data_IF_558143845017
#
_entry.id   IF_558143845017
#
_cell.length_a   1.000
_cell.length_b   1.000
_cell.length_c   1.000
_cell.angle_alpha   90.00
_cell.angle_beta   90.00
_cell.angle_gamma   90.00
#
_symmetry.space_group_name_H-M   'P 1'
#
loop_
_entity.id
_entity.type
_entity.pdbx_description
1 polymer ?
#
# COMPACT_ATOMS: atom_id res chain seq x y z
N UNK A 1 8.78 2.19 -0.36
CA UNK A 1 7.99 2.82 -1.81
C UNK A 1 6.72 2.30 -2.03
N UNK A 2 5.53 3.32 -1.95
CA UNK A 2 4.29 2.41 -2.47
C UNK A 2 4.37 1.64 -4.17
N UNK A 3 3.63 0.40 -4.61
CA UNK A 3 4.04 -0.06 -5.54
C UNK A 3 3.33 0.71 -6.41
N UNK A 4 4.46 1.21 -7.79
CA UNK A 4 4.63 1.91 -8.77
C UNK A 4 4.05 3.10 -8.66
N UNK A 5 5.21 4.25 -8.06
CA UNK A 5 4.61 5.30 -7.86
C UNK A 5 4.97 6.35 -9.30
N UNK A 6 3.72 7.02 -9.54
CA UNK A 6 3.79 7.72 -10.65
C UNK A 6 4.50 8.93 -10.11
N UNK A 7 5.26 9.34 -11.76
CA UNK A 7 6.03 10.48 -11.34
C UNK A 7 5.15 11.83 -10.81
N UNK A 8 4.22 12.37 -10.92
CA UNK A 8 3.31 13.24 -11.04
C UNK A 8 3.17 13.16 -9.32
N UNK A 9 3.23 11.92 -8.83
CA UNK A 9 2.60 11.78 -7.60
C UNK A 9 3.42 12.32 -6.55
N UNK A 10 2.87 12.93 -5.56
CA UNK A 10 3.45 13.26 -3.73
C UNK A 10 4.19 12.04 -3.19
N UNK A 11 5.69 12.00 -3.14
CA UNK A 11 5.59 10.94 -2.10
C UNK A 11 5.06 11.09 -0.63
N UNK A 12 5.42 12.00 -0.17
CA UNK A 12 4.46 12.75 0.61
C UNK A 12 3.29 12.39 1.17
N UNK A 13 2.26 12.87 0.42
CA UNK A 13 0.70 12.77 0.33
C UNK A 13 0.55 10.52 -0.25
N UNK A 14 1.69 10.36 -0.76
CA UNK A 14 1.57 8.87 -0.28
C UNK A 14 1.41 7.97 1.08
N UNK A 15 2.96 8.69 1.74
CA UNK A 15 2.75 8.62 3.27
C UNK A 15 1.89 8.76 4.01
N UNK A 16 1.29 10.30 3.87
CA UNK A 16 0.03 10.94 4.57
C UNK A 16 -0.76 10.00 4.45
N UNK A 17 -1.59 9.50 3.14
CA UNK A 17 -2.29 8.64 2.87
C UNK A 17 -2.65 7.20 3.12
N UNK A 18 -1.32 6.87 3.82
CA UNK A 18 -1.03 5.50 4.81
C UNK A 18 -1.09 4.40 3.46
N UNK A 19 -0.54 4.90 1.98
CA UNK A 19 -0.78 3.74 0.81
C UNK A 19 0.75 2.43 1.33
N UNK A 20 0.59 1.62 1.15
CA UNK A 20 0.98 0.25 1.41
C UNK A 20 2.35 0.29 1.18
N UNK A 21 3.52 0.35 1.78
CA UNK A 21 4.95 0.31 1.11
C UNK A 21 5.15 -1.63 1.00
N UNK A 22 6.35 -1.43 -0.16
CA UNK A 22 6.49 -2.96 -0.66
C UNK A 22 7.31 -3.43 0.57
N UNK A 23 7.38 -2.93 1.71
CA UNK A 23 8.73 -3.08 1.95
C UNK A 23 8.22 -3.31 3.46
N UNK A 24 8.12 -4.54 4.40
CA UNK A 24 6.94 -5.07 4.82
C UNK A 24 7.92 -4.58 6.56
N UNK A 25 8.62 -4.25 6.46
CA UNK A 25 9.30 -3.64 7.39
C UNK A 25 9.17 -2.50 8.15
N UNK A 26 8.67 -1.19 7.94
CA UNK A 26 8.04 -0.57 7.48
C UNK A 26 6.58 -0.19 8.43
N UNK A 27 6.92 0.59 9.67
CA UNK A 27 5.26 0.24 10.90
C UNK A 27 4.10 1.20 10.26
N UNK A 28 3.86 0.76 9.10
CA UNK A 28 2.58 1.38 8.62
C UNK A 28 1.56 1.92 9.86
N UNK A 29 1.44 1.35 10.86
CA UNK A 29 0.54 1.71 11.61
C UNK A 29 1.15 3.09 12.53
N UNK A 30 2.21 3.30 12.66
CA UNK A 30 3.12 4.66 13.00
C UNK A 30 2.99 5.59 12.01
N UNK A 31 3.82 6.50 12.04
CA UNK A 31 4.39 7.41 11.41
C UNK A 31 5.06 7.24 10.13
N UNK A 32 5.82 5.97 10.34
CA UNK A 32 7.26 5.62 9.50
C UNK A 32 6.96 5.94 7.79
N UNK A 33 7.34 6.38 6.99
CA UNK A 33 8.39 7.20 7.36
C UNK A 33 8.61 8.54 7.88
N UNK A 34 7.58 8.98 7.79
CA UNK A 34 7.82 10.28 8.30
C UNK A 34 7.78 10.53 9.63
N UNK A 35 9.07 11.58 10.42
CA UNK A 35 9.58 11.87 11.12
C UNK A 35 8.84 13.14 12.04
N UNK A 36 8.66 13.82 10.83
CA UNK A 36 7.40 15.46 11.61
C UNK A 36 7.16 16.11 10.34
N UNK A 37 6.12 16.93 10.58
CA UNK A 37 5.53 17.67 9.68
C UNK A 37 5.25 18.82 10.05
N UNK A 38 5.54 20.15 9.09
CA UNK A 38 4.62 21.24 8.87
C UNK A 38 3.33 21.75 8.45
N UNK A 39 2.15 21.80 9.62
CA UNK A 39 0.72 21.45 9.44
C UNK A 39 0.23 23.05 9.45
N UNK A 40 -0.96 23.26 8.74
CA UNK A 40 -1.51 24.71 8.85
C UNK A 40 -3.40 24.04 9.18
N UNK A 41 -3.79 24.77 10.11
CA UNK A 41 -4.66 23.75 11.18
C UNK A 41 -6.23 24.51 10.17
N UNK A 42 -7.33 24.22 9.97
CA UNK A 42 -8.90 24.96 9.81
C UNK A 42 -8.86 26.29 10.54
N UNK A 43 -8.32 26.41 11.65
CA UNK A 43 -8.44 28.14 12.64
C UNK A 43 -7.24 28.71 11.86
N UNK A 44 -6.20 28.31 11.17
CA UNK A 44 -5.49 29.23 10.69
C UNK A 44 -4.12 29.59 11.57
N UNK A 45 -3.97 28.31 12.56
CA UNK A 45 -2.56 28.39 13.43
C UNK A 45 -1.84 27.17 12.28
N UNK A 46 -0.63 27.92 12.78
CA UNK A 46 0.46 26.68 12.14
C UNK A 46 1.66 26.12 13.17
N UNK A 47 1.36 24.44 12.95
CA UNK A 47 1.18 23.69 14.07
C UNK A 47 2.86 22.93 13.25
N UNK A 48 3.91 22.76 14.31
CA UNK A 48 5.02 21.88 13.95
C UNK A 48 4.99 20.67 15.16
N UNK A 49 5.35 19.61 14.51
CA UNK A 49 5.45 18.26 15.45
C UNK A 49 6.90 17.57 15.50
N UNK A 50 6.71 16.68 16.11
CA UNK A 50 8.27 16.11 16.67
C UNK A 50 9.55 16.68 16.68
N UNK A 51 10.99 16.38 15.62
CA UNK A 51 12.01 17.52 15.89
C UNK A 51 11.97 18.49 15.17
N UNK A 52 10.81 19.01 14.44
CA UNK A 52 10.50 20.28 13.87
C UNK A 52 9.55 21.16 15.08
N UNK A 53 9.53 20.57 16.23
CA UNK A 53 8.57 21.76 17.49
C UNK A 53 9.58 22.21 17.92
N UNK A 54 10.84 22.72 17.57
CA UNK A 54 11.59 23.54 18.37
C UNK A 54 10.87 24.97 18.73
N UNK A 55 12.39 25.79 19.53
CA UNK A 55 11.55 27.06 19.72
C UNK A 55 11.88 28.47 18.29
N UNK A 56 13.05 27.88 17.84
CA UNK A 56 13.19 28.59 16.05
C UNK A 56 12.52 28.33 14.71
N UNK A 57 12.93 28.85 14.14
CA UNK A 57 12.09 28.53 12.64
C UNK A 57 13.30 27.40 12.22
N UNK A 58 12.55 26.69 11.57
CA UNK A 58 12.93 25.09 11.22
C UNK A 58 14.32 25.76 10.37
N UNK A 59 14.39 26.69 9.57
CA UNK A 59 15.39 26.79 8.73
C UNK A 59 16.70 27.81 9.19
N UNK A 60 16.19 28.73 10.67
CA UNK A 60 17.17 28.72 11.68
C UNK A 60 18.05 28.15 12.15
N UNK A 61 17.29 26.85 12.78
CA UNK A 61 17.79 25.71 13.51
C UNK A 61 18.96 25.02 12.52
N UNK A 62 18.58 24.93 10.97
CA UNK A 62 19.67 24.08 9.88
C UNK A 62 20.36 25.20 9.59
N UNK A 63 20.62 25.85 9.11
CA UNK A 63 21.15 26.78 9.18
C UNK A 63 22.68 27.33 10.09
N UNK A 64 21.72 27.53 11.49
CA UNK A 64 22.67 27.28 12.70
C UNK A 64 23.77 26.15 12.99
N UNK A 65 23.13 24.98 12.39
CA UNK A 65 23.57 23.49 12.96
C UNK A 65 23.36 23.16 14.40
N UNK A 66 22.62 23.99 14.73
CA UNK A 66 21.87 23.71 16.08
C UNK A 66 21.32 22.27 16.80
N UNK A 67 21.45 21.85 17.59
CA UNK A 67 21.29 20.69 17.62
C UNK A 67 20.13 20.47 18.16
N UNK A 68 19.04 19.99 17.33
CA UNK A 68 17.90 19.55 17.36
C UNK A 68 17.41 18.61 18.51
N UNK A 69 16.19 19.26 18.90
CA UNK A 69 15.36 17.65 19.57
C UNK A 69 15.50 16.54 19.44
N UNK A 70 16.12 15.64 19.72
CA UNK A 70 15.91 13.73 18.78
C UNK A 70 14.66 13.49 19.17
N UNK A 71 13.95 14.11 20.39
CA UNK A 71 12.86 13.74 21.00
C UNK A 71 11.60 14.66 20.97
N UNK A 72 10.74 14.04 20.71
CA UNK A 72 9.33 14.96 20.74
C UNK A 72 9.25 15.05 22.18
N UNK A 73 9.21 16.40 22.93
CA UNK A 73 8.62 16.41 24.12
C UNK A 73 7.04 16.11 24.38
N UNK A 74 7.10 15.90 22.64
CA UNK A 74 5.56 15.66 22.91
C UNK A 74 5.27 14.41 23.09
N UNK A 75 3.88 14.27 24.73
CA UNK A 75 3.51 12.71 24.99
C UNK A 75 2.56 12.42 23.79
N UNK A 76 1.74 13.52 22.78
CA UNK A 76 0.90 13.33 21.53
C UNK A 76 1.58 13.04 20.41
N UNK A 77 1.32 12.17 19.55
CA UNK A 77 1.91 12.36 18.16
C UNK A 77 0.55 12.87 17.53
N UNK A 78 0.52 14.07 17.31
CA UNK A 78 -0.49 14.92 16.63
C UNK A 78 -0.24 14.53 15.00
N UNK A 79 0.84 14.32 15.03
CA UNK A 79 1.15 13.16 13.09
C UNK A 79 0.38 12.52 12.85
N UNK A 80 -0.27 11.62 13.56
CA UNK A 80 -1.13 10.41 13.53
C UNK A 80 -2.38 10.98 13.09
N UNK A 81 -2.80 12.07 13.88
CA UNK A 81 -3.95 12.95 13.49
C UNK A 81 -4.15 13.39 11.65
N UNK A 82 -3.42 13.77 11.56
CA UNK A 82 -3.24 14.24 9.93
C UNK A 82 -3.28 12.93 9.10
N UNK A 83 -2.50 11.69 8.98
CA UNK A 83 -2.60 10.69 8.25
C UNK A 83 -3.68 9.93 7.93
N UNK A 84 -4.26 9.74 7.27
CA UNK A 84 -5.37 9.08 6.92
C UNK A 84 -6.49 10.07 6.87
N UNK A 85 -6.24 11.45 7.15
CA UNK A 85 -7.38 12.08 7.53
C UNK A 85 -8.11 12.75 6.33
N UNK A 86 -7.52 12.51 5.26
CA UNK A 86 -7.93 12.83 3.97
C UNK A 86 -8.16 14.83 3.70
N UNK A 87 -7.06 14.94 4.16
CA UNK A 87 -7.29 16.54 4.18
C UNK A 87 -8.17 17.19 5.41
N UNK A 88 -8.87 16.53 5.98
CA UNK A 88 -10.17 17.06 6.83
C UNK A 88 -9.88 17.80 7.82
N UNK A 89 -8.52 17.32 8.28
CA UNK A 89 -7.73 18.50 9.46
C UNK A 89 -6.58 19.15 9.28
N UNK A 90 -5.69 19.05 7.90
CA UNK A 90 -4.81 20.32 7.98
C UNK A 90 -4.39 19.90 6.51
N UNK A 91 -3.33 21.00 6.24
CA UNK A 91 -2.70 20.94 5.32
C UNK A 91 -1.39 20.99 5.57
N UNK A 92 -0.60 19.88 5.36
CA UNK A 92 0.74 20.02 5.26
C UNK A 92 1.54 20.67 4.00
N UNK A 93 2.35 21.42 4.87
CA UNK A 93 3.18 22.53 4.27
C UNK A 93 4.46 21.79 4.04
N UNK A 94 5.00 21.50 4.74
CA UNK A 94 6.33 20.67 5.21
C UNK A 94 7.02 19.27 6.30
N UNK A 95 7.39 17.93 5.43
CA UNK A 95 7.59 16.97 6.33
C UNK A 95 8.96 16.41 5.96
N UNK A 96 9.22 15.78 7.17
CA UNK A 96 10.97 15.25 7.74
C UNK A 96 10.32 14.05 7.22
N UNK A 97 11.49 13.22 6.59
CA UNK A 97 10.91 11.68 6.28
C UNK A 97 12.41 11.01 6.40
N UNK A 98 12.32 9.43 6.90
CA UNK A 98 13.26 8.95 6.89
C UNK A 98 14.03 8.36 5.72
N UNK A 99 15.45 8.63 5.09
CA UNK A 99 16.06 7.68 4.83
C UNK A 99 16.96 6.30 4.76
N UNK A 100 16.47 5.88 3.56
CA UNK A 100 17.47 4.40 3.62
C UNK A 100 18.61 4.51 2.89
N UNK A 101 19.85 3.57 3.36
CA UNK A 101 20.68 3.60 2.43
C UNK A 101 20.74 2.74 1.07
N UNK A 102 20.70 3.37 -0.08
CA UNK A 102 20.81 2.54 -1.22
C UNK A 102 21.55 1.04 -1.14
N UNK A 103 20.77 0.07 -1.43
CA UNK A 103 21.39 -0.96 -1.54
C UNK A 103 22.62 -1.04 -2.63
N UNK A 104 23.99 -2.21 -2.84
CA UNK A 104 24.60 -2.27 -3.28
C UNK A 104 24.59 -3.09 -4.36
N UNK A 105 23.93 -4.27 -3.97
CA UNK A 105 23.43 -5.32 -4.10
C UNK A 105 21.66 -5.62 -4.24
N UNK A 106 20.74 -5.46 -5.37
CA UNK A 106 19.45 -5.96 -5.27
C UNK A 106 19.02 -6.59 -6.32
N UNK A 107 18.47 -7.72 -5.79
CA UNK A 107 18.11 -9.03 -6.31
C UNK A 107 16.48 -8.89 -6.09
N UNK A 108 16.02 -9.13 -7.09
CA UNK A 108 14.02 -9.86 -6.89
C UNK A 108 14.02 -11.21 -7.14
N UNK A 109 14.11 -12.30 -6.66
CA UNK A 109 12.50 -13.49 -6.34
C UNK A 109 11.47 -13.68 -6.72
N UNK A 110 11.41 -14.25 -8.15
CA UNK A 110 10.09 -14.42 -8.65
C UNK A 110 9.59 -16.13 -7.61
N UNK A 111 8.31 -16.11 -7.10
CA UNK A 111 7.96 -17.23 -6.49
C UNK A 111 6.42 -17.49 -7.19
N UNK A 112 6.39 -18.15 -8.38
CA UNK A 112 5.27 -18.75 -8.85
C UNK A 112 4.18 -19.99 -8.30
N UNK A 113 3.28 -19.62 -8.37
CA UNK A 113 2.64 -20.60 -7.48
C UNK A 113 1.00 -20.69 -8.14
N UNK A 114 -0.11 -22.02 -8.68
CA UNK A 114 -1.35 -21.87 -8.76
C UNK A 114 -1.71 -21.47 -7.52
N UNK A 115 -1.48 -21.42 -6.49
CA UNK A 115 -2.55 -21.00 -5.06
C UNK A 115 -1.88 -20.62 -4.04
N UNK A 116 -2.43 -19.62 -3.32
CA UNK A 116 -1.76 -18.16 -2.80
C UNK A 116 -1.26 -18.59 -1.32
N UNK A 117 -2.18 -20.11 -0.45
CA UNK A 117 -1.76 -21.19 0.66
C UNK A 117 -0.52 -21.12 0.66
N UNK A 118 0.23 -21.74 0.08
CA UNK A 118 1.82 -22.34 -0.19
C UNK A 118 2.65 -20.78 0.09
N UNK A 119 2.12 -20.06 -0.44
CA UNK A 119 3.20 -18.82 -0.47
C UNK A 119 2.91 -18.00 0.94
N UNK A 120 1.79 -18.16 1.17
CA UNK A 120 1.55 -17.16 2.25
C UNK A 120 2.10 -17.59 3.80
N UNK A 121 2.14 -19.49 3.89
CA UNK A 121 2.80 -19.99 4.58
C UNK A 121 4.41 -19.85 4.49
N UNK A 122 4.72 -19.49 3.56
CA UNK A 122 6.46 -19.18 3.16
C UNK A 122 6.45 -17.92 3.74
N UNK A 123 6.10 -16.61 3.17
CA UNK A 123 5.66 -15.38 3.12
C UNK A 123 5.47 -15.11 4.60
N UNK A 124 5.02 -15.53 5.84
CA UNK A 124 5.15 -15.91 7.01
C UNK A 124 6.26 -15.96 7.88
N UNK A 125 6.80 -17.17 7.50
CA UNK A 125 8.38 -17.27 8.01
C UNK A 125 9.08 -16.35 7.59
N UNK A 126 9.36 -15.87 6.16
CA UNK A 126 10.38 -14.72 6.09
C UNK A 126 10.35 -13.67 6.61
N UNK A 127 8.77 -13.18 6.82
CA UNK A 127 8.16 -12.00 7.71
C UNK A 127 8.93 -12.42 9.03
N UNK A 128 8.41 -13.60 9.84
CA UNK A 128 9.06 -13.77 10.70
C UNK A 128 10.81 -13.84 11.10
N UNK A 129 11.52 -14.19 10.47
CA UNK A 129 13.00 -14.42 10.33
C UNK A 129 13.40 -12.90 9.21
N UNK A 130 12.56 -11.90 9.40
CA UNK A 130 12.98 -10.68 8.63
C UNK A 130 14.02 -10.87 7.86
N UNK A 131 13.51 -11.58 6.59
CA UNK A 131 14.55 -11.90 5.58
C UNK A 131 13.43 -11.47 4.56
N UNK A 132 14.22 -10.48 3.37
CA UNK A 132 13.84 -10.16 2.23
C UNK A 132 13.24 -8.16 2.69
N UNK A 133 13.49 -7.89 1.47
CA UNK A 133 13.49 -6.01 1.40
C UNK A 133 12.11 -5.87 0.84
N UNK A 134 11.80 -6.50 -0.27
CA UNK A 134 10.59 -6.41 -0.61
C UNK A 134 9.66 -7.64 -0.70
N UNK A 135 8.62 -7.94 0.13
CA UNK A 135 7.80 -8.94 0.34
C UNK A 135 6.13 -8.45 -0.36
N UNK A 136 5.64 -8.60 -1.36
CA UNK A 136 4.58 -8.68 -1.96
C UNK A 136 3.65 -9.45 -2.93
N UNK A 137 2.45 -9.93 -3.16
CA UNK A 137 1.91 -10.42 -4.21
C UNK A 137 0.97 -10.08 -5.54
N UNK A 138 1.19 -10.52 -6.18
CA UNK A 138 -0.01 -10.04 -7.43
C UNK A 138 -0.08 -11.38 -8.19
N UNK A 139 -1.42 -11.21 -8.79
CA UNK A 139 -2.32 -11.75 -8.94
C UNK A 139 -1.49 -11.84 -10.88
N UNK A 140 -1.45 -12.42 -11.90
CA UNK A 140 -1.02 -12.73 -13.26
C UNK A 140 -1.69 -11.56 -14.01
N UNK A 141 -3.03 -10.90 -13.78
CA UNK A 141 -3.52 -9.68 -14.08
C UNK A 141 -2.66 -8.21 -13.80
N UNK A 142 -2.76 -8.56 -12.58
CA UNK A 142 -1.76 -6.96 -11.78
C UNK A 142 -0.63 -7.49 -12.35
N UNK A 143 0.18 -8.12 -12.46
CA UNK A 143 1.42 -8.31 -12.93
C UNK A 143 1.51 -8.19 -14.35
N UNK A 144 0.74 -8.87 -15.31
CA UNK A 144 0.48 -8.05 -16.62
C UNK A 144 0.45 -6.56 -17.13
N UNK A 145 -0.26 -6.38 -15.99
CA UNK A 145 -0.57 -4.78 -16.48
C UNK A 145 0.49 -3.87 -16.22
N UNK A 146 1.03 -4.52 -14.97
CA UNK A 146 2.34 -3.58 -14.74
C UNK A 146 3.56 -3.71 -15.65
N UNK A 147 3.74 -4.66 -15.82
CA UNK A 147 4.70 -5.15 -17.18
C UNK A 147 4.79 -4.62 -18.44
N UNK A 148 3.56 -4.77 -18.93
CA UNK A 148 3.32 -4.32 -20.53
C UNK A 148 2.10 -3.22 -20.45
N UNK A 149 2.58 -2.22 -21.37
CA UNK A 149 1.75 -1.38 -21.93
C UNK A 149 0.55 -1.43 -22.94
N UNK A 150 0.10 -2.48 -23.46
CA UNK A 150 -0.97 -2.67 -24.55
C UNK A 150 -1.75 -3.50 -24.11
N UNK A 151 -2.90 -3.08 -24.26
CA UNK A 151 -3.81 -4.26 -24.19
C UNK A 151 -4.11 -5.45 -24.39
N UNK A 152 -3.10 -6.06 -25.62
CA UNK A 152 -3.19 -7.23 -26.23
C UNK A 152 -1.55 -7.74 -25.91
N UNK A 153 -0.72 -7.06 -25.21
CA UNK A 153 0.45 -7.56 -24.79
C UNK A 153 -0.01 -7.86 -23.36
N UNK A 154 -0.67 -7.46 -22.16
CA UNK A 154 -1.27 -7.91 -21.33
C UNK A 154 -2.15 -8.88 -21.29
N UNK A 155 -3.24 -9.13 -21.85
CA UNK A 155 -3.53 -10.50 -22.39
C UNK A 155 -2.62 -11.50 -22.86
N UNK A 156 -1.66 -11.81 -23.86
CA UNK A 156 -0.96 -12.69 -23.87
C UNK A 156 -0.31 -12.75 -22.63
N UNK A 157 0.79 -11.80 -21.80
CA UNK A 157 1.36 -12.17 -20.73
C UNK A 157 0.70 -12.71 -19.98
N UNK A 158 -0.91 -12.73 -19.37
CA UNK A 158 -1.68 -12.82 -18.10
C UNK A 158 -1.44 -14.64 -18.78
N UNK A 159 -2.19 -15.23 -20.14
CA UNK A 159 -2.04 -16.51 -20.35
C UNK A 159 -0.71 -17.10 -20.42
N UNK A 160 0.38 -16.22 -19.88
CA UNK A 160 1.65 -16.92 -19.56
C UNK A 160 2.21 -17.06 -18.13
N UNK A 161 1.76 -15.81 -17.41
CA UNK A 161 2.19 -16.02 -16.04
C UNK A 161 1.46 -16.92 -15.54
N UNK A 162 1.99 -17.29 -14.15
CA UNK A 162 1.20 -18.39 -13.16
C UNK A 162 -0.48 -17.53 -12.58
N UNK A 163 -1.04 -17.78 -11.70
CA UNK A 163 -1.92 -17.49 -11.42
C UNK A 163 -1.55 -16.19 -9.87
N UNK A 164 -0.56 -16.85 -9.23
CA UNK A 164 -0.50 -15.43 -8.44
C UNK A 164 1.43 -16.10 -8.23
N UNK A 165 2.04 -14.72 -8.12
CA UNK A 165 3.70 -13.91 -7.75
C UNK A 165 3.59 -14.44 -6.33
N UNK A 166 4.47 -14.33 -5.69
CA UNK A 166 5.10 -13.51 -4.60
C UNK A 166 6.72 -13.27 -5.45
N UNK A 167 6.74 -11.73 -4.92
CA UNK A 167 7.75 -11.05 -5.47
C UNK A 167 8.50 -10.92 -3.92
N UNK A 168 9.97 -10.92 -3.68
CA UNK A 168 10.67 -11.00 -3.03
C UNK A 168 12.06 -10.29 -3.13
N UNK A 169 12.46 -9.04 -2.66
CA UNK A 169 13.64 -8.39 -2.60
C UNK A 169 14.60 -9.05 -1.80
N UNK A 170 15.70 -9.33 -2.09
CA UNK A 170 16.84 -9.11 -1.19
C UNK A 170 18.53 -8.31 -1.74
N UNK A 171 18.76 -7.75 -0.37
CA UNK A 171 19.30 -6.38 -0.64
C UNK A 171 20.51 -7.33 0.17
N UNK A 172 22.09 -6.08 -0.32
CA UNK A 172 23.19 -6.37 0.10
C UNK A 172 23.28 -4.66 0.42
N UNK A 173 23.62 -4.34 1.51
CA UNK A 173 24.18 -2.34 1.75
C UNK A 173 25.45 -2.45 1.38
N UNK A 174 26.00 -1.39 1.35
CA UNK A 174 27.03 -0.84 1.29
C UNK A 174 27.84 -1.30 2.65
N UNK A 175 29.39 -2.08 2.27
CA UNK A 175 30.16 -2.16 3.86
C UNK A 175 29.59 -3.43 4.10
N UNK A 176 30.14 -3.80 4.90
CA UNK A 176 30.22 -5.06 5.65
C UNK A 176 29.72 -6.51 4.79
N UNK A 177 30.48 -6.78 4.05
CA UNK A 177 30.59 -8.06 3.08
C UNK A 177 29.10 -8.40 2.84
N UNK A 178 28.60 -6.89 1.86
CA UNK A 178 27.29 -7.20 0.47
C UNK A 178 27.06 -8.70 -0.07
N UNK A 179 28.43 -9.24 -0.79
CA UNK A 179 28.30 -10.87 -1.32
C UNK A 179 28.03 -11.20 -0.68
N UNK A 180 28.27 -11.87 0.89
CA UNK A 180 28.45 -12.56 1.49
C UNK A 180 27.08 -12.40 2.40
N UNK A 181 26.24 -11.60 2.45
CA UNK A 181 24.87 -11.43 3.38
C UNK A 181 23.96 -11.56 1.96
N UNK A 182 24.34 -11.47 1.44
CA UNK A 182 22.80 -11.66 -0.12
C UNK A 182 23.21 -13.00 -0.04
N UNK A 183 24.64 -13.82 -0.21
CA UNK A 183 24.59 -15.36 -0.59
C UNK A 183 23.83 -16.04 0.78
N UNK A 184 24.36 -15.95 2.10
CA UNK A 184 23.64 -16.42 3.03
C UNK A 184 21.87 -16.17 2.95
N UNK A 185 21.55 -14.97 2.67
CA UNK A 185 20.19 -14.88 2.87
C UNK A 185 19.39 -15.81 1.55
N UNK A 186 20.19 -15.58 0.53
CA UNK A 186 19.47 -16.90 -0.79
C UNK A 186 20.08 -17.99 -0.06
N UNK A 187 20.44 -18.24 0.18
CA UNK A 187 20.60 -20.20 1.25
C UNK A 187 19.78 -20.41 2.19
N UNK A 188 19.70 -19.65 2.89
CA UNK A 188 18.39 -19.71 3.90
C UNK A 188 16.77 -19.59 3.27
N UNK A 189 16.72 -18.55 2.47
CA UNK A 189 15.34 -18.47 1.87
C UNK A 189 15.15 -19.66 0.56
N UNK A 190 16.53 -20.46 -0.10
CA UNK A 190 16.39 -21.32 -1.08
C UNK A 190 15.89 -22.75 0.15
N UNK A 191 16.77 -23.05 1.26
CA UNK A 191 16.17 -24.29 2.25
C UNK A 191 14.66 -23.89 2.81
N UNK A 192 14.47 -22.61 2.71
CA UNK A 192 12.99 -22.04 3.59
C UNK A 192 11.65 -22.78 2.70
N UNK A 193 12.17 -21.90 1.10
CA UNK A 193 11.24 -22.74 0.27
C UNK A 193 11.43 -23.90 -0.31
N UNK A 194 12.14 -25.17 0.00
CA UNK A 194 11.96 -25.95 -0.33
C UNK A 194 10.78 -27.02 0.85
N UNK A 195 10.13 -26.34 2.12
CA UNK A 195 9.72 -26.55 3.24
C UNK A 195 8.45 -26.38 2.70
N UNK A 196 8.38 -25.29 2.39
CA UNK A 196 7.11 -25.17 1.30
C UNK A 196 6.34 -25.65 0.23
N UNK A 197 7.18 -26.12 -0.55
CA UNK A 197 7.49 -26.95 -2.01
C UNK A 197 7.04 -25.62 -2.81
N UNK A 198 7.89 -24.74 -2.62
CA UNK A 198 7.53 -23.35 -3.51
C UNK A 198 9.45 -23.11 -4.12
N UNK A 199 9.55 -22.56 -4.88
CA UNK A 199 10.86 -22.39 -6.03
C UNK A 199 10.94 -20.80 -6.06
N UNK A 200 11.48 -20.23 -5.50
CA UNK A 200 11.98 -18.85 -5.74
C UNK A 200 13.07 -18.66 -7.11
N UNK A 201 12.84 -17.94 -8.07
CA UNK A 201 13.80 -17.94 -9.46
C UNK A 201 13.87 -16.02 -9.44
N UNK A 202 15.39 -16.32 -10.18
CA UNK A 202 15.26 -15.03 -11.00
C UNK A 202 14.43 -14.35 -12.23
N UNK A 203 13.96 -15.42 -12.23
CA UNK A 203 13.08 -15.17 -13.83
C UNK A 203 11.85 -16.31 -13.80
N UNK A 204 10.82 -16.13 -14.18
CA UNK A 204 10.08 -17.37 -14.75
C UNK A 204 9.26 -17.19 -15.88
N UNK A 205 8.93 -17.66 -16.80
CA UNK A 205 8.54 -17.49 -17.92
C UNK A 205 7.90 -16.26 -18.67
N UNK A 206 8.22 -15.39 -19.28
CA UNK A 206 7.84 -14.53 -20.08
C UNK A 206 8.33 -13.29 -18.91
N UNK A 207 8.80 -13.54 -17.99
CA UNK A 207 9.28 -12.18 -16.71
C UNK A 207 10.74 -12.43 -15.97
N UNK A 208 10.98 -11.29 -16.10
CA UNK A 208 12.27 -11.69 -14.86
C UNK A 208 12.45 -10.54 -14.07
N UNK A 209 13.79 -10.78 -12.83
CA UNK A 209 13.13 -9.87 -11.71
C UNK A 209 13.65 -8.94 -11.73
N UNK A 210 15.10 -8.56 -12.87
CA UNK A 210 15.41 -7.21 -13.36
C UNK A 210 13.95 -6.23 -14.27
N UNK A 211 13.14 -6.88 -14.84
CA UNK A 211 12.17 -6.10 -15.60
C UNK A 211 11.19 -6.14 -14.75
N UNK A 212 10.73 -6.83 -13.23
CA UNK A 212 9.78 -6.22 -12.75
C UNK A 212 10.37 -5.41 -11.57
N UNK A 213 11.81 -5.47 -11.45
CA UNK A 213 12.63 -4.41 -10.14
C UNK A 213 12.25 -2.69 -10.81
N UNK A 214 12.58 -2.73 -12.52
CA UNK A 214 12.91 -2.05 -13.17
C UNK A 214 11.25 -1.39 -13.26
N UNK A 215 10.02 -1.79 -13.04
CA UNK A 215 8.58 -1.53 -12.96
C UNK A 215 8.29 -1.15 -11.98
N UNK A 216 8.97 -1.49 -10.75
CA UNK A 216 8.66 -1.29 -9.38
C UNK A 216 9.36 -0.10 -9.02
N UNK A 217 10.70 0.24 -9.40
CA UNK A 217 11.31 0.88 -9.05
C UNK A 217 11.83 2.59 -10.17
N UNK A 218 10.73 2.36 -11.17
CA UNK A 218 11.12 3.44 -11.99
C UNK A 218 9.83 4.06 -12.32
N UNK A 219 9.77 5.48 -11.91
CA UNK A 219 8.48 6.60 -12.12
C UNK A 219 8.00 6.56 -13.51
N UNK A 220 6.75 5.91 -14.46
CA UNK A 220 6.46 6.26 -14.99
C UNK A 220 5.31 7.46 -15.32
N UNK A 221 5.44 8.54 -16.15
CA UNK A 221 5.25 9.56 -16.49
C UNK A 221 3.49 8.89 -17.50
N UNK A 222 3.59 7.69 -18.08
CA UNK A 222 2.56 7.37 -18.76
C UNK A 222 0.95 7.16 -18.31
N UNK A 223 0.24 6.27 -18.87
CA UNK A 223 -0.68 5.38 -18.81
C UNK A 223 -0.31 4.96 -17.24
N UNK A 224 -1.03 5.26 -16.17
CA UNK A 224 -1.15 4.62 -14.85
C UNK A 224 -1.51 3.00 -15.27
N UNK A 225 -0.48 1.80 -14.78
CA UNK A 225 -0.70 0.29 -14.91
C UNK A 225 -2.24 -0.04 -15.34
N UNK A 226 -2.82 0.69 -14.04
CA UNK A 226 -4.27 -0.17 -13.55
C UNK A 226 -5.21 0.57 -14.54
N UNK A 227 -5.34 1.30 -15.58
CA UNK A 227 -6.12 1.95 -16.76
C UNK A 227 -5.35 1.57 -18.45
N UNK A 228 -4.57 0.52 -17.82
CA UNK A 228 -3.90 -0.11 -19.06
C UNK A 228 -4.44 -0.70 -20.05
N UNK A 229 -5.44 -1.55 -19.57
CA UNK A 229 -6.08 -3.15 -19.58
C UNK A 229 -7.39 -2.70 -20.34
N UNK A 230 -8.37 -1.83 -19.63
CA UNK A 230 -9.50 -1.14 -19.98
C UNK A 230 -9.93 0.08 -20.57
N UNK A 231 -8.63 0.98 -19.33
CA UNK A 231 -9.06 2.39 -19.58
C UNK A 231 -9.52 3.23 -17.91
N UNK A 232 -10.34 1.91 -17.73
CA UNK A 232 -10.74 2.84 -16.39
C UNK A 232 -10.84 1.35 -15.35
N UNK A 233 -10.49 2.10 -13.83
CA UNK A 233 -9.94 1.03 -12.85
C UNK A 233 -10.81 1.47 -11.27
N UNK A 234 -11.44 0.75 -10.93
CA UNK A 234 -12.33 1.16 -9.31
C UNK A 234 -11.62 0.05 -8.28
N UNK A 235 -10.32 0.42 -7.75
CA UNK A 235 -10.09 -0.67 -6.40
C UNK A 235 -10.89 -0.30 -5.32
N UNK A 236 -11.12 -2.36 -4.88
CA UNK A 236 -11.09 -1.94 -3.54
C UNK A 236 -10.33 -2.50 -2.39
N UNK A 237 -9.70 -1.71 -1.33
CA UNK A 237 -9.29 -2.00 -0.21
C UNK A 237 -8.80 -1.89 1.02
N UNK A 238 -8.71 -2.79 1.57
CA UNK A 238 -9.11 -2.84 3.24
C UNK A 238 -7.31 -3.47 3.92
N UNK A 239 -7.86 -3.50 5.20
CA UNK A 239 -6.73 -4.03 5.91
C UNK A 239 -7.52 -5.35 6.69
N UNK A 240 -6.58 -6.38 6.35
CA UNK A 240 -7.08 -7.82 7.28
C UNK A 240 -5.54 -9.00 7.37
N UNK A 241 -5.40 -9.77 8.36
CA UNK A 241 -4.23 -10.98 8.25
C UNK A 241 -3.98 -11.65 7.33
N UNK A 242 -2.58 -12.01 6.32
CA UNK A 242 -2.02 -12.50 5.44
C UNK A 242 -3.24 -13.93 4.90
N UNK A 243 -3.25 -14.53 6.57
CA UNK A 243 -4.47 -15.99 6.23
C UNK A 243 -5.53 -15.48 5.33
N UNK A 244 -6.05 -15.02 5.77
CA UNK A 244 -7.76 -14.71 5.61
C UNK A 244 -7.79 -13.64 4.57
N UNK A 245 -6.66 -13.90 3.73
CA UNK A 245 -6.94 -13.80 2.57
C UNK A 245 -7.78 -14.46 0.92
N UNK A 246 -7.45 -15.62 1.41
CA UNK A 246 -7.88 -16.47 0.36
C UNK A 246 -9.53 -16.34 0.67
N UNK A 247 -10.02 -16.00 1.80
CA UNK A 247 -11.58 -15.70 1.84
C UNK A 247 -11.58 -14.77 1.13
N UNK A 248 -11.41 -14.14 1.48
CA UNK A 248 -11.76 -12.62 0.97
C UNK A 248 -11.54 -12.64 -0.61
N UNK A 249 -10.64 -13.32 -1.48
CA UNK A 249 -10.39 -13.32 -2.82
C UNK A 249 -11.70 -14.66 -3.19
N UNK A 250 -11.82 -15.51 -2.66
CA UNK A 250 -13.14 -16.31 -2.66
C UNK A 250 -14.45 -15.50 -2.35
N UNK A 251 -14.71 -14.36 -1.24
CA UNK A 251 -16.04 -13.82 -1.07
C UNK A 251 -15.62 -12.68 -2.89
N UNK A 252 -14.90 -12.59 -2.99
CA UNK A 252 -15.06 -11.21 -4.20
C UNK A 252 -15.30 -12.18 -5.67
N UNK A 253 -14.76 -13.03 -5.56
CA UNK A 253 -15.20 -14.23 -6.95
C UNK A 253 -16.37 -14.22 -6.78
N UNK A 254 -16.99 -14.90 -5.83
CA UNK A 254 -18.50 -14.58 -5.94
C UNK A 254 -19.39 -13.77 -5.84
N UNK A 255 -18.86 -12.62 -5.69
CA UNK A 255 -19.31 -11.20 -5.79
C UNK A 255 -19.62 -10.63 -6.85
N UNK A 256 -18.21 -11.14 -7.87
CA UNK A 256 -18.12 -11.00 -9.41
C UNK A 256 -19.07 -11.40 -10.65
N UNK A 257 -19.10 -13.09 -9.84
CA UNK A 257 -19.91 -14.02 -10.66
C UNK A 257 -21.33 -13.46 -10.32
N UNK A 258 -21.92 -13.05 -9.14
CA UNK A 258 -23.56 -12.61 -8.99
C UNK A 258 -23.65 -11.29 -9.96
N UNK A 259 -22.72 -10.20 -10.18
CA UNK A 259 -22.94 -9.40 -10.63
C UNK A 259 -22.82 -9.23 -12.20
N UNK A 260 -22.18 -10.85 -12.55
CA UNK A 260 -21.45 -11.01 -14.30
C UNK A 260 -20.65 -9.92 -14.76
N UNK A 261 -19.41 -9.74 -13.51
CA UNK A 261 -17.98 -9.59 -13.74
C UNK A 261 -17.28 -10.90 -13.78
N UNK A 262 -16.00 -10.49 -14.96
CA UNK A 262 -15.39 -11.30 -15.63
C UNK A 262 -14.13 -11.48 -14.42
N UNK A 263 -14.60 -12.59 -13.34
CA UNK A 263 -13.16 -13.04 -12.43
C UNK A 263 -11.66 -12.66 -13.10
N UNK A 264 -11.26 -12.90 -13.55
CA UNK A 264 -10.26 -12.71 -14.83
C UNK A 264 -9.96 -11.90 -14.82
N UNK A 265 -10.59 -10.52 -14.64
CA UNK A 265 -10.21 -9.32 -15.02
C UNK A 265 -10.04 -8.65 -13.90
N UNK A 266 -10.20 -9.20 -12.95
CA UNK A 266 -10.39 -8.50 -11.00
C UNK A 266 -8.53 -8.68 -11.25
N UNK A 267 -7.63 -7.53 -10.73
CA UNK A 267 -6.56 -7.79 -10.32
C UNK A 267 -6.93 -7.52 -8.52
N UNK A 268 -5.79 -8.71 -8.41
CA UNK A 268 -5.24 -9.25 -7.14
C UNK A 268 -4.04 -8.50 -6.58
N UNK A 269 -3.64 -7.43 -5.35
CA UNK A 269 -2.44 -7.24 -4.73
C UNK A 269 -2.68 -7.55 -3.14
N UNK A 270 -1.58 -8.31 -2.72
CA UNK A 270 -1.59 -8.28 -1.14
C UNK A 270 -0.41 -7.82 -0.79
N UNK A 271 -0.36 -7.32 0.50
CA UNK A 271 0.77 -6.33 1.05
C UNK A 271 1.14 -6.10 2.15
N UNK A 272 1.92 -7.49 2.71
CA UNK A 272 2.34 -7.66 3.92
C UNK A 272 2.65 -6.55 5.02
N UNK A 273 1.98 -6.12 5.67
CA UNK A 273 2.45 -4.28 6.27
C UNK A 273 3.01 -4.80 7.29
N UNK A 274 3.54 -4.32 8.39
CA UNK A 274 3.79 -3.88 10.10
C UNK A 274 4.09 -5.54 10.16
N UNK A 275 5.40 -5.84 9.48
CA UNK A 275 6.03 -7.18 9.80
C UNK A 275 5.58 -8.13 9.68
N UNK A 276 4.13 -8.07 8.83
CA UNK A 276 2.93 -9.41 8.62
C UNK A 276 2.06 -9.24 9.55
N UNK A 277 2.19 -8.61 10.86
CA UNK A 277 0.82 -8.67 11.29
C UNK A 277 -0.35 -8.65 11.12
N UNK A 278 -0.52 -7.53 9.85
CA UNK A 278 -1.31 -7.00 9.10
C UNK A 278 -0.99 -7.45 7.22
N UNK A 279 -1.97 -7.52 6.78
CA UNK A 279 -2.17 -7.17 5.34
C UNK A 279 -3.04 -6.23 4.67
N UNK A 280 -2.57 -5.55 3.78
CA UNK A 280 -3.45 -5.19 2.44
C UNK A 280 -4.16 -5.38 1.67
N UNK A 281 -5.07 -5.78 1.81
CA UNK A 281 -5.96 -6.20 0.67
C UNK A 281 -6.21 -5.73 -0.40
N UNK A 282 -6.25 -5.85 -1.41
CA UNK A 282 -6.81 -4.95 -2.52
C UNK A 282 -7.23 -5.44 -3.87
N UNK A 283 -8.18 -5.33 -4.22
CA UNK A 283 -8.89 -5.56 -5.62
C UNK A 283 -9.11 -4.37 -6.68
N UNK A 284 -8.38 -4.94 -7.66
CA UNK A 284 -8.58 -3.75 -8.71
C UNK A 284 -9.74 -4.03 -9.82
N UNK A 285 -10.63 -4.11 -9.92
CA UNK A 285 -11.89 -4.30 -10.67
C UNK A 285 -11.38 -3.33 -12.01
N UNK A 286 -10.84 -3.60 -13.52
CA UNK A 286 -10.89 -3.13 -14.75
C UNK A 286 -11.87 -3.03 -15.05
N UNK A 287 -11.90 -2.52 -16.07
CA UNK A 287 -13.59 -1.50 -17.26
C UNK A 287 -12.99 -0.78 -18.02
N UNK A 288 -14.30 -1.06 -19.09
CA UNK A 288 -14.35 -0.15 -20.43
C UNK A 288 -15.32 1.22 -19.75
N UNK A 289 -14.46 2.59 -19.48
CA UNK A 289 -15.30 3.66 -19.00
C UNK A 289 -16.21 4.12 -19.62
N UNK A 290 -15.72 3.59 -21.21
CA UNK A 290 -16.69 4.06 -21.84
C UNK A 290 -18.04 3.16 -22.69
N UNK A 291 -18.17 2.25 -22.21
CA UNK A 291 -19.15 1.34 -21.17
C UNK A 291 -19.99 1.46 -20.40
N UNK A 292 -21.33 2.17 -20.66
CA UNK A 292 -22.21 1.79 -19.49
C UNK A 292 -22.45 0.89 -18.31
N UNK A 293 -22.99 -0.23 -19.37
CA UNK A 293 -23.09 -1.65 -18.66
C UNK A 293 -21.73 -2.39 -18.06
N UNK A 294 -20.56 -2.20 -18.32
CA UNK A 294 -19.43 -2.24 -17.53
C UNK A 294 -19.66 -1.63 -16.08
N UNK A 295 -19.05 -0.04 -16.52
CA UNK A 295 -19.35 0.75 -15.35
C UNK A 295 -20.59 0.81 -14.41
N UNK A 296 -21.77 0.16 -14.62
CA UNK A 296 -23.06 -0.25 -13.91
C UNK A 296 -22.31 -1.39 -13.13
N UNK A 297 -22.18 -2.55 -13.29
CA UNK A 297 -21.52 -3.55 -13.16
C UNK A 297 -20.91 -3.12 -12.27
N UNK A 298 -19.71 -2.65 -12.03
CA UNK A 298 -18.36 -2.13 -11.16
C UNK A 298 -18.71 -1.24 -10.15
N UNK A 299 -19.53 -0.40 -10.54
CA UNK A 299 -20.44 0.44 -8.98
C UNK A 299 -21.14 -0.56 -8.04
N UNK A 300 -22.02 -1.20 -8.65
CA UNK A 300 -22.41 -2.53 -8.14
C UNK A 300 -21.78 -3.47 -6.99
N UNK A 301 -20.89 -3.97 -8.03
CA UNK A 301 -19.79 -4.70 -6.84
C UNK A 301 -19.21 -4.19 -6.18
N UNK A 302 -18.39 -2.88 -6.80
CA UNK A 302 -18.20 -2.40 -5.30
C UNK A 302 -19.04 -2.19 -4.22
N UNK A 303 -19.79 -1.60 -4.46
CA UNK A 303 -20.85 -1.39 -2.79
C UNK A 303 -21.18 -2.43 -2.26
N UNK A 304 -21.75 -3.80 -3.08
CA UNK A 304 -22.27 -4.84 -2.26
C UNK A 304 -20.59 -5.59 -1.67
N UNK A 305 -20.03 -5.72 -2.64
CA UNK A 305 -18.75 -6.68 -2.45
C UNK A 305 -18.41 -5.62 -0.61
N UNK A 306 -18.09 -4.37 -1.10
CA UNK A 306 -17.37 -3.39 0.31
C UNK A 306 -18.58 -4.19 1.79
N UNK A 307 -19.44 -4.25 1.49
CA UNK A 307 -20.79 -4.73 2.50
C UNK A 307 -20.10 -6.29 3.16
N UNK A 308 -20.23 -6.99 2.19
CA UNK A 308 -19.68 -8.47 2.11
C UNK A 308 -18.19 -8.35 3.21
N UNK A 309 -17.46 -7.44 2.64
CA UNK A 309 -16.00 -7.84 2.64
C UNK A 309 -16.21 -7.22 4.64
N UNK A 310 -16.70 -5.87 4.86
CA UNK A 310 -16.86 -5.32 5.94
C UNK A 310 -17.82 -6.34 7.34
N UNK A 311 -18.49 -6.90 6.67
CA UNK A 311 -19.14 -7.85 7.55
C UNK A 311 -17.95 -9.31 7.66
N UNK A 312 -17.22 -9.68 6.75
CA UNK A 312 -16.59 -10.65 7.33
C UNK A 312 -15.19 -9.88 7.96
N UNK A 313 -15.35 -8.75 8.68
CA UNK A 313 -14.19 -8.47 9.12
C UNK A 313 -13.07 -7.60 8.55
N UNK A 314 -13.43 -7.37 6.86
CA UNK A 314 -12.44 -6.35 6.63
C UNK A 314 -12.05 -5.12 7.20
N UNK A 315 -11.30 -4.39 7.24
CA UNK A 315 -10.98 -3.07 8.09
C UNK A 315 -10.81 -1.69 6.67
N UNK A 316 -11.88 -0.87 6.55
CA UNK A 316 -11.68 -0.08 5.52
C UNK A 316 -11.20 1.27 6.47
N UNK A 317 -9.94 1.46 6.12
CA UNK A 317 -8.95 2.66 6.71
C UNK A 317 -8.72 3.69 6.13
N UNK A 318 -9.62 3.49 4.95
CA UNK A 318 -9.56 4.83 3.90
C UNK A 318 -10.72 4.82 3.38
N UNK A 319 -12.26 5.09 3.74
CA UNK A 319 -13.48 4.84 3.09
C UNK A 319 -13.67 5.89 2.34
N UNK A 320 -14.34 6.02 0.98
CA UNK A 320 -14.37 7.06 0.05
C UNK A 320 -15.53 6.49 -0.81
N UNK A 321 -16.24 7.44 -1.15
CA UNK A 321 -17.63 7.18 -1.86
C UNK A 321 -18.48 6.16 -1.20
N UNK A 322 -18.83 5.06 -1.93
CA UNK A 322 -19.98 4.29 -1.27
C UNK A 322 -18.96 3.55 -0.09
N UNK A 323 -18.12 3.28 0.21
CA UNK A 323 -17.50 2.84 1.70
C UNK A 323 -17.87 3.56 2.73
N UNK A 324 -17.47 5.09 2.64
CA UNK A 324 -18.00 5.92 3.65
C UNK A 324 -19.30 5.47 4.41
N UNK A 325 -20.37 5.27 4.08
CA UNK A 325 -21.16 4.89 4.94
C UNK A 325 -21.28 3.51 5.30
N UNK A 326 -21.14 2.41 4.97
CA UNK A 326 -20.42 0.89 5.12
C UNK A 326 -19.59 1.01 6.46
N UNK A 327 -18.38 1.33 6.27
CA UNK A 327 -17.62 1.70 7.28
C UNK A 327 -17.96 2.42 8.58
N UNK A 328 -18.22 3.73 8.58
CA UNK A 328 -18.64 4.32 9.52
C UNK A 328 -19.76 3.87 10.25
N UNK A 329 -20.56 3.03 9.60
CA UNK A 329 -22.08 2.33 10.41
C UNK A 329 -21.40 1.60 11.02
N UNK A 330 -20.00 0.92 11.16
CA UNK A 330 -19.59 -0.16 12.23
C UNK A 330 -18.99 1.02 13.85
N UNK A 331 -18.70 2.19 13.30
CA UNK A 331 -18.06 2.65 14.34
C UNK A 331 -19.10 3.18 15.40
N UNK A 332 -19.21 3.08 16.62
CA UNK A 332 -19.42 3.37 17.92
C UNK A 332 -19.89 4.81 17.43
N UNK A 333 -21.69 5.17 18.45
CA UNK A 333 -22.09 6.82 18.24
C UNK A 333 -21.06 7.81 19.24
N UNK A 334 -20.72 6.95 20.29
CA UNK A 334 -19.51 7.61 21.22
C UNK A 334 -18.42 8.22 20.25
N UNK A 335 -17.78 7.03 19.53
CA UNK A 335 -16.61 7.41 19.24
C UNK A 335 -16.80 8.62 17.71
N UNK A 336 -17.97 8.14 16.99
CA UNK A 336 -18.44 9.07 15.74
C UNK A 336 -18.84 10.42 16.53
N UNK A 337 -19.05 10.83 17.88
CA UNK A 337 -19.50 11.49 18.16
C UNK A 337 -17.90 12.77 18.26
N UNK A 338 -16.72 11.40 18.68
CA UNK A 338 -15.53 12.46 19.47
C UNK A 338 -14.81 12.23 18.11
N UNK A 339 -15.09 12.20 17.34
CA UNK A 339 -13.81 12.30 15.68
C UNK A 339 -14.48 13.74 14.96
N UNK A 340 -16.26 13.40 15.60
CA UNK A 340 -16.88 15.55 15.44
C UNK A 340 -16.41 16.29 15.98
N UNK A 341 -15.76 16.12 17.65
CA UNK A 341 -15.57 17.39 18.53
C UNK A 341 -13.83 17.76 17.72
N UNK A 342 -12.85 16.08 17.97
CA UNK A 342 -11.54 16.58 17.70
C UNK A 342 -11.78 17.44 16.17
N UNK A 343 -12.45 17.34 14.82
CA UNK A 343 -12.73 17.74 13.84
C UNK A 343 -13.00 19.20 14.47
N UNK A 344 -13.41 19.81 15.06
CA UNK A 344 -14.52 21.42 15.21
C UNK A 344 -13.34 21.88 15.79
N UNK A 345 -12.30 21.40 16.62
CA UNK A 345 -11.37 22.08 17.51
C UNK A 345 -9.83 22.39 16.15
N UNK A 346 -9.56 21.60 15.54
CA UNK A 346 -8.82 22.06 14.19
C UNK A 346 -9.20 22.91 13.45
N UNK A 347 -10.66 22.67 13.02
CA UNK A 347 -11.21 23.20 11.54
C UNK A 347 -13.06 23.98 12.14
N UNK A 348 -12.51 24.60 13.06
CA UNK A 348 -13.90 25.09 13.79
C UNK A 348 -15.01 25.54 12.49
N UNK A 349 -14.50 26.17 11.32
CA UNK A 349 -15.70 26.41 10.15
C UNK A 349 -15.80 25.30 9.37
N UNK A 350 -15.01 24.41 9.42
CA UNK A 350 -15.55 23.12 8.66
C UNK A 350 -14.92 23.43 7.17
N UNK A 351 -13.98 24.21 6.91
CA UNK A 351 -13.36 24.38 5.43
C UNK A 351 -12.47 23.63 5.11
N UNK A 352 -12.10 22.62 5.34
CA UNK A 352 -11.20 21.73 5.45
C UNK A 352 -11.81 20.40 4.78
N UNK A 353 -11.88 19.82 3.27
CA UNK A 353 -11.86 19.41 2.79
C UNK A 353 -13.38 18.66 3.14
N UNK A 354 -14.44 19.20 3.06
CA UNK A 354 -15.90 18.89 3.64
C UNK A 354 -16.42 17.70 2.60
N UNK A 355 -17.38 16.80 3.62
CA UNK A 355 -17.83 15.63 2.69
C UNK A 355 -16.70 14.15 3.07
N UNK A 356 -15.30 14.28 3.01
CA UNK A 356 -14.63 13.15 3.63
C UNK A 356 -14.68 12.67 4.88
N UNK A 357 -14.23 11.85 5.06
CA UNK A 357 -14.09 10.79 6.02
C UNK A 357 -15.59 10.77 6.63
N UNK A 358 -15.66 10.97 7.74
CA UNK A 358 -17.26 11.16 8.50
C UNK A 358 -17.54 13.03 9.15
N UNK A 359 -16.96 13.70 8.14
CA UNK A 359 -17.37 15.53 8.38
C UNK A 359 -18.08 15.58 7.19
#
# INVERSE_FOLDING_TARGET
>A
MPLIPRGSKSVLGSYLEKEPIIMPRHHWCSIDPILCVRTILGSGDMLQTGTGAGLWPLEVEWTQKKAQKFWSSEQYDIVKMSQSSQGTISIITWASVKCALLPQIHKLYLVPCDRLEPLIDFAYMLLRYRWGEEILFLNNQNLASILAEGKEDIETLREVLPPYVLILGIVGLPEFFPEDRVAYQEADIKELAQRYGVVPGEAMPGVSGEEVKRALYTPTDGIPWKLRSKGGCQDVFFVTTLDRTPEFIKVMYTQAEAYGYPATDMGIYLQPIVQGTSCHCEFNLTYDPADPRETDKVKRLITEGARVLVDKGGYFYRPYGPWKEIAYSRVSGEEFAALKKMKRIFDPKGILNPGKACF
#
